data_IF_238920966381
#
_entry.id   IF_238920966381
#
_cell.length_a   1.000
_cell.length_b   1.000
_cell.length_c   1.000
_cell.angle_alpha   90.00
_cell.angle_beta   90.00
_cell.angle_gamma   90.00
#
_symmetry.space_group_name_H-M   'P 1'
#
loop_
_entity.id
_entity.type
_entity.pdbx_description
1 polymer ?
#
# COMPACT_ATOMS: atom_id res chain seq x y z
N UNK A 1 26.79 0.52 12.92
CA UNK A 1 25.73 1.35 12.83
C UNK A 1 25.73 3.09 12.57
N UNK A 2 24.74 3.65 11.41
CA UNK A 2 25.31 4.89 10.91
C UNK A 2 24.42 5.84 12.18
N UNK A 3 25.39 6.47 12.29
CA UNK A 3 24.91 7.19 13.72
C UNK A 3 24.78 8.72 13.00
N UNK A 4 23.69 9.75 12.65
CA UNK A 4 23.57 10.90 12.22
C UNK A 4 22.40 12.02 13.29
N UNK A 5 23.26 13.16 12.82
CA UNK A 5 22.19 14.00 14.37
C UNK A 5 21.19 15.08 13.45
N UNK A 6 20.13 14.96 13.96
CA UNK A 6 19.17 16.01 13.03
C UNK A 6 18.63 17.21 14.03
N UNK A 7 18.65 18.53 13.17
CA UNK A 7 17.55 19.31 13.89
C UNK A 7 16.55 19.33 14.72
N UNK A 8 15.72 19.20 15.81
CA UNK A 8 14.51 19.14 15.93
C UNK A 8 13.53 20.01 15.09
N UNK A 9 14.38 21.38 14.73
CA UNK A 9 13.70 22.21 13.74
C UNK A 9 13.35 21.48 11.86
N UNK A 10 14.33 20.44 11.96
CA UNK A 10 14.44 20.10 10.55
C UNK A 10 13.29 18.81 10.37
N UNK A 11 13.25 18.37 11.59
CA UNK A 11 11.85 17.43 11.72
C UNK A 11 10.24 17.68 11.17
N UNK A 12 10.14 17.32 9.86
CA UNK A 12 8.71 17.55 9.11
C UNK A 12 7.73 16.60 9.87
N UNK A 13 6.63 17.03 10.34
CA UNK A 13 5.10 16.40 10.87
C UNK A 13 5.02 15.86 11.69
N UNK A 14 5.99 15.61 12.83
CA UNK A 14 6.37 15.29 13.96
C UNK A 14 6.86 13.65 13.65
N UNK A 15 7.33 13.26 12.00
CA UNK A 15 7.60 12.28 11.99
C UNK A 15 9.16 12.12 13.03
N UNK A 16 9.00 10.80 13.57
CA UNK A 16 9.86 10.75 14.58
C UNK A 16 10.60 9.24 13.78
N UNK A 17 11.05 8.73 12.64
CA UNK A 17 11.34 7.60 12.07
C UNK A 17 12.96 8.17 11.30
N UNK A 18 14.07 7.36 12.18
CA UNK A 18 15.24 7.76 11.87
C UNK A 18 15.73 7.85 10.50
N UNK A 19 15.20 6.66 9.77
CA UNK A 19 15.68 6.16 8.45
C UNK A 19 14.81 7.23 7.46
N UNK A 20 13.93 7.85 7.75
CA UNK A 20 13.46 9.21 7.05
C UNK A 20 14.55 10.28 6.95
N UNK A 21 15.10 10.46 7.62
CA UNK A 21 15.97 11.47 7.77
C UNK A 21 17.17 11.27 7.43
N UNK A 22 17.53 9.40 6.45
CA UNK A 22 18.75 9.09 6.29
C UNK A 22 19.61 10.12 5.19
N UNK A 23 21.18 10.91 5.88
CA UNK A 23 21.12 11.61 4.34
C UNK A 23 21.89 11.21 3.05
N UNK A 24 21.99 9.34 3.34
CA UNK A 24 22.50 9.03 1.74
C UNK A 24 20.90 8.84 1.09
N UNK A 25 19.95 8.59 1.14
CA UNK A 25 18.56 8.68 0.80
C UNK A 25 18.42 10.24 0.19
N UNK A 26 19.11 10.91 1.22
CA UNK A 26 18.69 12.45 0.70
C UNK A 26 19.68 12.82 -0.71
N UNK A 27 20.70 12.23 -0.62
CA UNK A 27 21.93 12.23 -1.70
C UNK A 27 21.16 11.64 -2.88
N UNK A 28 21.31 10.61 -3.05
CA UNK A 28 20.66 9.45 -3.55
C UNK A 28 19.50 10.48 -4.52
N UNK A 29 18.29 10.59 -4.16
CA UNK A 29 17.42 11.40 -4.72
C UNK A 29 17.91 12.59 -5.19
N UNK A 30 19.00 13.15 -4.87
CA UNK A 30 19.36 14.53 -5.69
C UNK A 30 20.32 14.29 -6.88
N UNK A 31 21.05 13.28 -6.35
CA UNK A 31 21.36 13.19 -8.21
C UNK A 31 20.65 11.85 -9.07
N UNK A 32 19.88 11.48 -8.54
CA UNK A 32 18.77 11.46 -9.38
C UNK A 32 17.94 12.31 -9.96
N UNK A 33 18.01 13.87 -9.61
CA UNK A 33 17.15 14.99 -9.80
C UNK A 33 18.14 15.83 -10.79
N UNK A 34 19.69 15.24 -10.75
CA UNK A 34 20.51 15.32 -12.17
C UNK A 34 19.97 14.99 -13.38
N UNK A 35 19.28 13.98 -13.36
CA UNK A 35 18.98 12.89 -14.54
C UNK A 35 17.40 12.66 -14.92
N UNK A 36 16.81 12.72 -14.06
CA UNK A 36 15.26 12.45 -13.85
C UNK A 36 14.48 13.90 -13.17
N UNK A 37 13.40 14.06 -13.52
CA UNK A 37 12.26 14.76 -13.02
C UNK A 37 11.78 13.68 -11.96
N UNK A 38 11.84 14.18 -10.52
CA UNK A 38 11.05 13.44 -9.71
C UNK A 38 9.86 14.23 -8.92
N UNK A 39 8.84 13.76 -9.27
CA UNK A 39 7.58 13.74 -8.52
C UNK A 39 6.77 13.25 -7.33
N UNK A 40 6.48 14.31 -6.68
CA UNK A 40 5.94 13.09 -5.32
C UNK A 40 4.91 12.62 -5.57
N UNK A 41 4.81 11.58 -5.16
CA UNK A 41 3.63 10.57 -5.79
C UNK A 41 2.14 11.18 -4.67
N UNK A 42 2.32 11.55 -3.77
CA UNK A 42 1.11 12.78 -3.87
C UNK A 42 0.45 13.58 -4.46
N UNK A 43 1.25 14.38 -5.52
CA UNK A 43 1.30 15.07 -6.66
C UNK A 43 0.29 14.80 -7.28
N UNK A 44 0.56 13.27 -8.32
CA UNK A 44 0.03 12.23 -9.15
C UNK A 44 -1.76 11.98 -8.44
N UNK A 45 -0.97 11.50 -7.08
CA UNK A 45 -2.67 11.71 -6.72
C UNK A 45 -3.89 13.00 -6.72
N UNK A 46 -3.36 13.80 -7.00
CA UNK A 46 -3.57 15.39 -6.56
C UNK A 46 -4.27 15.75 -7.96
N UNK A 47 -3.26 15.06 -8.85
CA UNK A 47 -3.52 15.03 -10.17
C UNK A 47 -4.76 14.08 -10.70
N UNK A 48 -5.23 13.35 -9.74
CA UNK A 48 -6.36 12.21 -10.60
C UNK A 48 -5.65 10.99 -11.11
N UNK A 49 -4.03 11.09 -11.90
CA UNK A 49 -3.63 10.36 -12.41
C UNK A 49 -3.21 8.64 -11.07
N UNK A 50 -3.10 9.00 -10.35
CA UNK A 50 -3.09 7.71 -9.28
C UNK A 50 -4.52 8.02 -8.40
N UNK A 51 -5.39 6.81 -8.36
CA UNK A 51 -6.54 6.59 -7.27
C UNK A 51 -5.11 5.68 -6.04
N UNK A 52 -5.78 6.53 -4.53
CA UNK A 52 -5.10 6.11 -3.24
C UNK A 52 -5.78 5.54 -2.57
N UNK A 53 -6.54 4.39 -2.01
CA UNK A 53 -7.39 3.96 -0.70
C UNK A 53 -6.95 2.84 0.20
N UNK A 54 -7.52 3.42 1.11
CA UNK A 54 -7.23 2.21 2.33
C UNK A 54 -8.11 1.14 2.34
N UNK A 55 -8.09 0.18 2.64
CA UNK A 55 -8.85 -1.03 3.17
C UNK A 55 -9.90 -0.51 4.28
N UNK A 56 -10.09 -1.34 4.86
CA UNK A 56 -11.25 -1.48 5.85
C UNK A 56 -11.22 -2.62 7.38
N UNK A 57 -11.33 -1.85 8.19
CA UNK A 57 -11.29 -3.29 9.37
C UNK A 57 -12.36 -3.62 9.44
N UNK A 58 -12.71 -5.24 9.99
CA UNK A 58 -13.85 -5.88 9.97
C UNK A 58 -13.45 -6.80 11.34
N UNK A 59 -14.76 -6.76 12.30
CA UNK A 59 -14.69 -7.70 13.66
C UNK A 59 -13.97 -9.11 13.48
N UNK A 60 -13.38 -9.23 14.22
CA UNK A 60 -12.55 -10.50 14.81
C UNK A 60 -13.55 -11.79 14.53
N UNK A 61 -15.12 -11.52 14.75
CA UNK A 61 -16.24 -12.97 14.31
C UNK A 61 -16.22 -12.45 13.26
N UNK A 62 -15.84 -12.03 12.22
CA UNK A 62 -16.29 -11.79 10.60
C UNK A 62 -14.88 -13.10 9.94
N UNK A 63 -13.84 -13.15 10.98
CA UNK A 63 -13.11 -13.83 10.41
C UNK A 63 -13.12 -15.21 10.11
N UNK A 64 -12.96 -16.28 8.92
CA UNK A 64 -13.16 -17.54 8.77
C UNK A 64 -14.48 -17.93 8.40
N UNK A 65 -15.77 -17.04 8.40
CA UNK A 65 -16.53 -17.29 8.10
C UNK A 65 -17.15 -17.94 7.02
N UNK A 66 -16.07 -17.46 5.84
CA UNK A 66 -16.72 -18.31 4.22
C UNK A 66 -15.19 -18.46 3.74
N UNK A 67 -15.05 -18.23 2.70
CA UNK A 67 -13.82 -18.32 1.57
C UNK A 67 -13.10 -17.30 0.85
N UNK A 68 -14.30 -16.25 1.11
CA UNK A 68 -13.71 -14.99 0.18
C UNK A 68 -12.59 -14.61 0.63
N UNK A 69 -11.35 -14.43 0.10
CA UNK A 69 -10.11 -13.84 0.81
C UNK A 69 -10.66 -12.57 1.84
N UNK A 70 -10.10 -12.28 2.84
CA UNK A 70 -9.60 -11.20 3.35
C UNK A 70 -8.08 -11.21 3.24
N UNK A 71 -7.81 -10.15 2.61
CA UNK A 71 -5.69 -9.74 2.41
C UNK A 71 -5.70 -9.38 3.79
N UNK A 72 -4.70 -9.72 3.92
CA UNK A 72 -3.84 -8.78 5.61
C UNK A 72 -2.53 -8.27 4.99
N UNK A 73 -1.82 -7.86 5.88
CA UNK A 73 -0.13 -7.71 5.79
C UNK A 73 0.50 -8.68 5.49
N UNK A 74 0.39 -9.50 6.39
CA UNK A 74 1.13 -11.13 6.17
C UNK A 74 1.09 -11.61 4.98
N UNK A 75 -0.10 -11.18 4.20
CA UNK A 75 -0.39 -12.19 3.19
C UNK A 75 0.05 -11.73 1.89
N UNK A 76 0.73 -10.15 2.00
CA UNK A 76 1.51 -9.96 0.94
C UNK A 76 2.66 -10.26 1.07
N UNK A 77 3.39 -10.78 0.36
CA UNK A 77 4.85 -11.34 0.00
C UNK A 77 5.64 -11.50 -1.21
N UNK A 78 6.24 -10.98 -1.56
CA UNK A 78 7.66 -11.73 -2.90
C UNK A 78 6.70 -10.70 -4.00
N UNK A 79 5.84 -9.37 -4.09
CA UNK A 79 5.25 -9.30 -5.21
C UNK A 79 3.84 -9.74 -5.32
N UNK A 80 3.45 -10.91 -4.56
CA UNK A 80 2.58 -11.45 -4.85
C UNK A 80 1.05 -11.41 -3.74
N UNK A 81 0.30 -11.91 -3.62
CA UNK A 81 -0.93 -12.77 -2.36
C UNK A 81 -0.51 -13.73 -2.31
N UNK A 82 -0.61 -14.23 -1.20
CA UNK A 82 -0.49 -15.57 -1.11
C UNK A 82 -1.63 -16.41 -1.82
N UNK A 83 -1.54 -18.17 -1.75
CA UNK A 83 -2.31 -18.55 -2.67
C UNK A 83 -3.90 -18.85 -1.71
N UNK A 84 -3.34 -18.99 -0.73
CA UNK A 84 -4.32 -18.76 0.07
C UNK A 84 -4.12 -18.20 1.02
N UNK A 85 -4.91 -17.20 1.47
CA UNK A 85 -4.87 -16.24 2.69
C UNK A 85 -5.14 -16.65 3.68
N UNK A 86 -4.23 -16.02 5.13
CA UNK A 86 -5.32 -16.56 6.33
C UNK A 86 -6.48 -16.86 6.94
N UNK A 87 -7.00 -15.19 6.48
CA UNK A 87 -8.81 -15.22 6.74
C UNK A 87 -8.95 -15.28 5.35
N UNK A 88 -10.08 -16.47 5.81
CA UNK A 88 -11.59 -16.17 5.09
C UNK A 88 -12.63 -15.35 5.45
N UNK A 89 -14.01 -14.67 4.54
CA UNK A 89 -14.80 -14.04 4.78
C UNK A 89 -16.05 -14.45 4.01
N UNK A 90 -17.29 -14.71 5.15
CA UNK A 90 -18.25 -14.71 4.06
C UNK A 90 -19.00 -13.99 3.12
N UNK A 91 -19.80 -14.69 1.77
CA UNK A 91 -20.39 -13.36 1.13
C UNK A 91 -21.13 -12.39 1.53
N UNK A 92 -21.80 -12.06 2.79
CA UNK A 92 -22.14 -11.46 2.77
C UNK A 92 -21.65 -10.58 3.78
N UNK A 93 -20.30 -10.89 4.22
CA UNK A 93 -19.13 -9.42 4.77
C UNK A 93 -18.60 -8.98 3.13
N UNK A 94 -18.45 -10.13 2.14
CA UNK A 94 -17.78 -8.97 0.94
C UNK A 94 -18.88 -8.74 0.45
N UNK A 95 -19.89 -8.31 0.47
CA UNK A 95 -20.37 -7.84 -0.21
C UNK A 95 -20.82 -6.09 0.43
N UNK A 96 -20.43 -6.51 1.47
CA UNK A 96 -20.59 -5.15 3.00
C UNK A 96 -19.44 -3.93 2.16
N UNK A 97 -18.41 -4.76 1.73
CA UNK A 97 -17.23 -4.07 1.94
C UNK A 97 -16.57 -3.35 0.33
N UNK A 98 -17.14 -4.58 -0.24
CA UNK A 98 -16.72 -5.09 -2.32
C UNK A 98 -16.81 -3.57 -3.33
N UNK A 99 -17.97 -3.28 -2.16
CA UNK A 99 -18.34 -2.19 -3.59
C UNK A 99 -18.07 -0.74 -2.64
N UNK A 100 -17.29 -0.62 -2.31
CA UNK A 100 -16.35 0.53 -1.66
C UNK A 100 -15.02 0.64 -1.77
N UNK A 101 -14.26 -0.68 -2.06
CA UNK A 101 -13.06 -1.40 -1.57
C UNK A 101 -12.59 -1.58 -3.30
N UNK A 102 -13.47 -2.00 -4.07
CA UNK A 102 -13.41 -1.84 -5.85
C UNK A 102 -12.17 -2.75 -6.38
N UNK A 103 -11.77 -3.36 -5.44
CA UNK A 103 -10.45 -4.48 -6.05
C UNK A 103 -10.59 -4.90 -7.19
N UNK A 104 -9.59 -4.47 -8.10
CA UNK A 104 -9.53 -5.04 -9.49
C UNK A 104 -8.04 -5.46 -10.21
N UNK A 105 -8.29 -6.34 -11.21
CA UNK A 105 -6.43 -6.77 -11.26
C UNK A 105 -5.65 -5.50 -12.05
N UNK A 106 -4.72 -5.44 -11.66
CA UNK A 106 -3.68 -4.54 -11.98
C UNK A 106 -3.46 -3.43 -10.87
N UNK A 107 -4.25 -3.29 -9.69
CA UNK A 107 -4.42 -2.50 -8.09
C UNK A 107 -3.49 -3.20 -7.58
N UNK A 108 -2.39 -1.87 -6.93
CA UNK A 108 -1.22 -1.86 -6.31
C UNK A 108 -1.69 -2.19 -5.05
N UNK A 109 -1.37 -3.66 -4.37
CA UNK A 109 -1.85 -3.60 -2.48
C UNK A 109 -0.23 -3.59 -2.34
N UNK A 110 -0.22 -2.31 -0.99
CA UNK A 110 1.29 -2.06 -0.46
C UNK A 110 0.75 -1.87 1.24
N UNK A 111 1.52 -2.34 2.02
CA UNK A 111 1.58 -2.15 3.27
C UNK A 111 1.92 -1.00 3.69
N UNK A 112 0.92 -0.47 4.66
CA UNK A 112 1.05 0.89 4.93
C UNK A 112 1.61 1.34 6.12
N UNK A 113 1.53 0.54 7.11
CA UNK A 113 1.86 0.40 8.35
C UNK A 113 1.31 -0.53 9.46
N UNK A 114 1.64 -0.51 10.76
CA UNK A 114 1.29 -1.64 12.02
C UNK A 114 1.99 -2.93 11.72
N UNK A 115 2.97 -2.99 10.71
CA UNK A 115 3.87 -4.55 10.74
C UNK A 115 5.35 -3.87 10.47
N UNK A 116 6.21 -4.53 10.75
CA UNK A 116 7.71 -4.52 9.99
C UNK A 116 7.74 -4.56 8.52
N UNK A 117 6.65 -5.07 7.93
CA UNK A 117 6.52 -5.41 6.16
C UNK A 117 6.23 -3.95 5.38
N UNK A 118 5.93 -2.71 6.33
CA UNK A 118 5.91 -1.24 5.74
C UNK A 118 6.48 -1.25 4.34
N UNK A 119 5.96 -0.90 3.10
CA UNK A 119 6.75 -0.77 1.93
C UNK A 119 6.36 -1.81 0.62
N UNK A 120 6.48 -2.89 1.96
CA UNK A 120 5.67 -4.75 1.02
C UNK A 120 4.58 -4.15 0.27
N UNK A 121 4.70 -4.42 -1.37
CA UNK A 121 3.61 -4.70 -1.96
C UNK A 121 3.46 -5.72 -2.99
N UNK A 122 2.39 -5.93 -4.05
CA UNK A 122 2.35 -6.65 -4.78
C UNK A 122 0.96 -5.76 -6.05
N UNK A 123 0.87 -6.88 -6.83
CA UNK A 123 -0.18 -6.39 -8.13
C UNK A 123 -1.29 -7.55 -8.45
N UNK A 124 -2.55 -7.06 -7.94
CA UNK A 124 -3.60 -7.74 -8.05
C UNK A 124 -3.38 -8.35 -9.46
N UNK A 125 -3.42 -9.53 -9.30
CA UNK A 125 -4.17 -10.90 -10.61
C UNK A 125 -5.54 -10.99 -10.88
N UNK A 126 -5.90 -11.23 -11.68
CA UNK A 126 -7.58 -11.77 -12.04
C UNK A 126 -7.32 -13.26 -11.34
N UNK A 127 -6.64 -13.82 -10.73
CA UNK A 127 -6.58 -15.34 -9.46
C UNK A 127 -6.94 -14.62 -8.22
N UNK A 128 -6.49 -13.30 -8.01
CA UNK A 128 -6.70 -12.99 -6.62
C UNK A 128 -8.11 -12.33 -6.41
N UNK A 129 -8.83 -12.46 -7.02
CA UNK A 129 -10.77 -11.94 -6.89
C UNK A 129 -11.51 -12.71 -6.93
N UNK A 130 -12.35 -12.66 -6.48
CA UNK A 130 -12.80 -11.49 -5.23
C UNK A 130 -12.43 -11.43 -4.13
N UNK A 131 -11.63 -10.47 -3.69
CA UNK A 131 -11.31 -10.17 -2.19
C UNK A 131 -11.22 -9.03 -1.85
N UNK A 132 -11.01 -8.67 -0.45
CA UNK A 132 -11.26 -7.39 0.66
C UNK A 132 -9.96 -7.27 1.44
N UNK A 133 -9.68 -6.18 1.48
CA UNK A 133 -8.11 -5.74 2.20
C UNK A 133 -8.35 -5.26 3.85
N UNK A 134 -7.51 -5.57 4.38
CA UNK A 134 -7.19 -4.57 5.57
C UNK A 134 -6.97 -3.36 5.19
N UNK A 135 -7.47 -2.51 6.31
CA UNK A 135 -7.28 -1.04 6.65
C UNK A 135 -5.95 -0.67 6.69
N UNK A 136 -4.74 -1.72 6.87
CA UNK A 136 -3.47 -1.55 6.96
C UNK A 136 -3.03 -1.40 5.75
N UNK A 137 -3.75 -2.11 4.53
CA UNK A 137 -3.19 -1.73 3.44
C UNK A 137 -3.61 -0.84 2.78
N UNK A 138 -2.79 -0.01 2.09
CA UNK A 138 -3.08 1.23 0.64
C UNK A 138 -3.20 0.49 -0.60
N UNK A 139 -4.26 0.63 -1.26
CA UNK A 139 -4.51 0.51 -2.85
C UNK A 139 -4.00 1.68 -3.31
N UNK A 140 -3.14 1.28 -4.64
CA UNK A 140 -3.08 2.11 -5.69
C UNK A 140 -4.04 1.77 -6.80
N UNK A 141 -4.10 2.66 -7.89
CA UNK A 141 -4.93 2.13 -8.56
C UNK A 141 -4.28 3.51 -10.36
N UNK A 142 -3.67 2.81 -11.33
CA UNK A 142 -3.88 3.97 -12.24
C UNK A 142 -4.65 4.23 -13.06
N UNK A 143 -5.13 5.60 -12.70
CA UNK A 143 -6.26 5.95 -13.19
C UNK A 143 -6.05 6.54 -14.87
N UNK A 144 -5.11 7.09 -15.17
CA UNK A 144 -4.33 7.55 -16.26
C UNK A 144 -3.74 6.65 -17.10
N UNK A 145 -3.39 5.84 -17.53
CA UNK A 145 -2.77 5.24 -18.39
C UNK A 145 -2.05 5.37 -19.55
N UNK A 146 -2.40 6.81 -19.85
CA UNK A 146 -1.63 7.37 -21.27
C UNK A 146 -0.70 8.10 -20.59
N UNK A 147 -0.75 8.72 -19.27
CA UNK A 147 0.84 9.59 -18.80
C UNK A 147 1.41 8.89 -17.61
N UNK A 148 0.79 7.41 -17.25
CA UNK A 148 1.43 6.59 -16.45
C UNK A 148 1.44 5.13 -16.43
N UNK A 149 2.45 4.35 -17.00
CA UNK A 149 1.98 2.63 -16.87
C UNK A 149 2.49 2.10 -15.61
N UNK A 150 1.25 1.18 -15.78
CA UNK A 150 1.01 0.44 -13.92
C UNK A 150 1.97 -1.03 -13.74
#
# INVERSE_FOLDING_TARGET
MLAYKINIQDIKDQIFIPKYYDPTLKQELLDLQETHSLLPLGSLIDAGIIGAQTGHEIGKMAYGTGSIPFVRTSDISNWEIKTIPKQGVSQQIYQQYSCREDVQPGDILMVRDGTYLIGTNCIVTPLDIPMIYQSHILKFRVADTERLDP
#
